data_IF_729809360317
#
_entry.id   IF_729809360317
#
_cell.length_a   1.000
_cell.length_b   1.000
_cell.length_c   1.000
_cell.angle_alpha   90.00
_cell.angle_beta   90.00
_cell.angle_gamma   90.00
#
_symmetry.space_group_name_H-M   'P 1'
#
loop_
_entity.id
_entity.type
_entity.pdbx_description
1 polymer ?
#
# COMPACT_ATOMS: atom_id res chain seq x y z
N UNK A 1 -2.98 -13.69 -13.81
CA UNK A 1 -2.43 -11.83 -14.24
C UNK A 1 -3.24 -11.94 -15.22
N UNK A 2 -3.90 -10.65 -14.51
CA UNK A 2 -4.82 -10.11 -15.98
C UNK A 2 -4.03 -8.30 -16.34
N UNK A 3 -3.89 -8.20 -17.39
CA UNK A 3 -2.76 -6.76 -17.76
C UNK A 3 -4.14 -5.85 -17.92
N UNK A 4 -4.06 -4.71 -17.25
CA UNK A 4 -4.99 -3.62 -18.19
C UNK A 4 -3.97 -2.74 -19.39
N UNK A 5 -4.96 -2.38 -20.40
CA UNK A 5 -3.98 -2.24 -21.54
C UNK A 5 -3.87 -1.04 -20.97
N UNK A 6 -3.78 0.22 -20.11
CA UNK A 6 -3.86 1.49 -19.98
C UNK A 6 -2.61 1.16 -19.27
N UNK A 7 -1.62 2.61 -19.46
CA UNK A 7 0.21 2.45 -19.37
C UNK A 7 -0.20 3.87 -18.98
N UNK A 8 0.58 4.17 -17.68
CA UNK A 8 0.54 5.82 -16.44
C UNK A 8 1.86 5.97 -16.60
N UNK A 9 2.18 6.98 -16.93
CA UNK A 9 3.36 7.53 -16.67
C UNK A 9 3.57 8.12 -15.66
N UNK A 10 2.78 8.75 -14.58
CA UNK A 10 3.19 8.96 -13.13
C UNK A 10 2.33 7.83 -11.78
N UNK A 11 3.01 7.88 -10.80
CA UNK A 11 2.34 7.09 -10.02
C UNK A 11 0.83 7.93 -9.46
N UNK A 12 1.37 9.09 -9.76
CA UNK A 12 0.19 10.10 -9.40
C UNK A 12 -1.37 9.86 -10.51
N UNK A 13 -1.40 9.79 -11.32
CA UNK A 13 -1.98 9.20 -12.79
C UNK A 13 -2.74 8.05 -12.32
N UNK A 14 -1.74 6.76 -12.10
CA UNK A 14 -2.15 5.71 -11.38
C UNK A 14 -2.84 5.95 -9.96
N UNK A 15 -2.84 6.77 -9.20
CA UNK A 15 -3.74 7.16 -8.00
C UNK A 15 -5.20 7.53 -8.26
N UNK A 16 -4.85 8.39 -8.96
CA UNK A 16 -6.42 9.02 -9.57
C UNK A 16 -7.43 8.04 -10.79
N UNK A 17 -6.70 7.00 -10.92
CA UNK A 17 -7.35 6.00 -11.72
C UNK A 17 -8.50 5.22 -10.89
N UNK A 18 -9.39 5.25 -11.74
CA UNK A 18 -10.85 4.25 -11.45
C UNK A 18 -10.03 3.19 -12.16
N UNK A 19 -9.63 2.53 -11.29
CA UNK A 19 -9.51 0.73 -11.28
C UNK A 19 -10.88 -0.36 -10.66
N UNK A 20 -12.08 0.19 -10.23
CA UNK A 20 -12.58 -0.26 -9.42
C UNK A 20 -12.61 -0.59 -7.88
N UNK A 21 -13.49 -1.03 -7.43
CA UNK A 21 -13.02 -0.76 -5.71
C UNK A 21 -12.41 -1.83 -5.24
N UNK A 22 -12.53 -3.14 -6.27
CA UNK A 22 -12.34 -4.43 -5.34
C UNK A 22 -10.99 -5.41 -5.59
N UNK A 23 -10.22 -4.30 -6.73
CA UNK A 23 -8.79 -4.90 -7.17
C UNK A 23 -7.70 -4.32 -6.33
N UNK A 24 -6.63 -5.22 -5.77
CA UNK A 24 -5.39 -4.76 -5.28
C UNK A 24 -4.75 -4.53 -6.42
N UNK A 25 -4.42 -3.93 -7.06
CA UNK A 25 -3.41 -2.99 -8.08
C UNK A 25 -2.00 -2.84 -7.71
N UNK A 26 -1.15 -3.01 -8.93
CA UNK A 26 0.49 -2.17 -8.61
C UNK A 26 0.68 -2.03 -9.77
N UNK A 27 1.52 -0.61 -9.27
CA UNK A 27 1.97 0.04 -10.68
C UNK A 27 3.52 -0.83 -11.35
N UNK A 28 3.36 -0.93 -12.38
CA UNK A 28 5.01 -1.32 -12.55
C UNK A 28 5.66 0.04 -13.08
N UNK A 29 6.98 -0.06 -13.10
CA UNK A 29 7.85 1.17 -13.93
C UNK A 29 8.06 0.96 -15.41
N UNK A 30 7.46 0.17 -16.49
CA UNK A 30 6.75 0.29 -17.39
C UNK A 30 5.99 0.84 -18.06
N UNK A 31 5.13 1.30 -16.58
CA UNK A 31 3.76 2.11 -16.72
C UNK A 31 2.25 1.06 -16.64
N UNK A 32 2.87 -0.27 -16.56
CA UNK A 32 1.64 -1.23 -16.93
C UNK A 32 1.03 -1.48 -15.06
N UNK A 33 -0.27 -2.10 -15.18
CA UNK A 33 -1.11 -2.33 -13.90
C UNK A 33 -0.98 -3.75 -13.83
N UNK A 34 -0.94 -4.07 -12.80
CA UNK A 34 -1.03 -5.64 -12.29
C UNK A 34 -2.46 -5.56 -11.19
N UNK A 35 -2.79 -6.52 -11.19
CA UNK A 35 -3.74 -6.95 -10.80
C UNK A 35 -3.06 -7.99 -9.72
N UNK A 36 -3.39 -8.06 -8.68
CA UNK A 36 -2.70 -9.24 -7.59
C UNK A 36 -3.71 -9.83 -6.64
N UNK A 37 -3.84 -11.08 -6.72
CA UNK A 37 -4.92 -12.04 -5.99
C UNK A 37 -5.07 -11.52 -4.76
N UNK A 38 -6.62 -11.80 -4.34
CA UNK A 38 -6.86 -11.27 -2.86
C UNK A 38 -5.88 -12.15 -2.02
N UNK A 39 -5.42 -11.38 -0.81
CA UNK A 39 -4.84 -11.58 0.08
C UNK A 39 -5.21 -12.94 0.65
N UNK A 40 -4.48 -14.24 1.35
CA UNK A 40 -4.52 -15.40 1.84
C UNK A 40 -5.39 -15.33 3.48
N UNK A 41 -6.20 -16.19 3.98
CA UNK A 41 -6.67 -15.91 5.47
C UNK A 41 -5.51 -16.30 6.50
N UNK A 42 -4.69 -17.11 5.95
CA UNK A 42 -3.19 -17.50 7.43
C UNK A 42 -2.88 -16.19 7.23
N UNK A 43 -2.27 -15.47 6.22
CA UNK A 43 -1.29 -14.02 6.28
C UNK A 43 -2.23 -13.21 6.80
N UNK A 44 -3.32 -12.71 6.27
CA UNK A 44 -4.42 -11.55 7.34
C UNK A 44 -4.22 -12.27 9.14
N UNK A 45 -4.69 -13.90 9.15
CA UNK A 45 -4.34 -13.29 10.59
C UNK A 45 -3.20 -13.24 11.34
N UNK A 46 -1.76 -14.02 10.47
CA UNK A 46 -0.43 -13.43 10.87
C UNK A 46 -0.06 -12.10 11.02
N UNK A 47 -0.53 -11.08 9.82
CA UNK A 47 -0.21 -9.87 10.21
C UNK A 47 -1.34 -9.18 11.09
N UNK A 48 -2.54 -9.96 11.89
CA UNK A 48 -3.35 -9.41 12.63
C UNK A 48 -2.75 -9.66 14.19
N UNK A 49 -2.54 -10.68 14.07
CA UNK A 49 -1.40 -11.01 15.35
C UNK A 49 -0.46 -10.31 16.05
N UNK A 50 0.46 -10.01 14.61
CA UNK A 50 1.54 -8.97 14.19
C UNK A 50 1.46 -7.64 14.46
N UNK A 51 0.31 -6.68 14.40
CA UNK A 51 -0.68 -5.57 14.91
C UNK A 51 -0.64 -5.83 16.44
N UNK A 52 -1.45 -6.79 17.25
CA UNK A 52 -1.74 -7.14 18.72
C UNK A 52 -0.07 -6.63 19.28
N UNK A 53 0.72 -7.61 19.00
CA UNK A 53 1.74 -7.82 19.50
C UNK A 53 3.10 -6.03 19.42
N UNK A 54 2.72 -5.73 18.04
CA UNK A 54 3.62 -4.68 18.06
C UNK A 54 2.71 -3.40 18.60
N UNK A 55 1.92 -3.30 18.39
CA UNK A 55 0.88 -2.16 18.70
C UNK A 55 0.70 -1.98 20.28
N UNK A 56 1.51 -2.84 21.62
CA UNK A 56 1.85 -2.93 22.45
C UNK A 56 2.95 -1.90 23.24
N UNK A 57 3.72 -1.96 22.02
CA UNK A 57 5.47 -1.45 22.04
C UNK A 57 5.10 0.42 21.28
N UNK A 58 4.50 0.27 20.67
CA UNK A 58 4.54 1.55 19.71
C UNK A 58 3.26 2.32 20.15
N UNK A 59 3.41 3.76 20.03
CA UNK A 59 2.44 4.67 20.72
C UNK A 59 2.36 6.03 19.76
N UNK A 60 1.49 6.42 19.54
CA UNK A 60 0.27 6.11 19.45
C UNK A 60 0.20 4.86 18.76
N UNK A 61 -0.74 4.01 19.11
CA UNK A 61 -1.47 2.75 17.92
C UNK A 61 -1.39 3.26 16.64
N UNK A 62 -2.14 4.31 16.59
CA UNK A 62 -2.57 4.64 15.38
C UNK A 62 -0.96 4.62 13.85
N UNK A 63 0.21 4.31 14.82
CA UNK A 63 1.22 4.83 14.19
C UNK A 63 1.71 3.28 13.34
N UNK A 64 0.60 2.19 14.31
CA UNK A 64 0.90 0.49 13.51
C UNK A 64 0.08 0.60 12.74
N UNK A 65 -0.50 -0.02 11.07
CA UNK A 65 -0.99 0.08 10.64
C UNK A 65 -0.93 -1.14 9.69
N UNK A 66 -2.06 -1.77 9.06
CA UNK A 66 -2.20 -2.92 7.82
C UNK A 66 -2.37 -2.61 6.88
N UNK A 67 -2.59 -3.78 6.05
CA UNK A 67 -2.94 -3.44 4.30
C UNK A 67 -3.48 -2.10 3.87
N UNK A 68 -4.29 -1.60 4.41
CA UNK A 68 -4.66 -0.22 4.44
C UNK A 68 -4.13 0.94 3.84
N UNK A 69 -2.64 0.61 4.00
CA UNK A 69 -1.97 1.66 3.67
C UNK A 69 -0.77 1.22 2.71
N UNK A 70 -0.93 1.89 1.39
CA UNK A 70 -0.28 1.91 0.16
C UNK A 70 1.17 2.99 0.40
N UNK A 71 2.30 3.05 0.12
CA UNK A 71 3.07 3.73 -0.27
C UNK A 71 4.06 3.41 -1.99
N UNK A 72 4.10 4.33 -2.12
CA UNK A 72 5.38 4.76 -3.35
C UNK A 72 6.31 4.61 -3.03
N UNK A 73 7.12 3.61 -3.62
CA UNK A 73 8.38 3.28 -3.66
C UNK A 73 9.15 3.26 -4.82
N UNK A 74 11.00 3.43 -4.62
CA UNK A 74 11.70 3.21 -5.45
C UNK A 74 11.65 1.79 -6.59
N UNK A 75 11.55 1.51 -7.54
CA UNK A 75 11.19 0.35 -7.94
C UNK A 75 12.34 -0.46 -8.15
N UNK A 76 12.90 -1.90 -7.79
CA UNK A 76 13.94 -2.86 -7.29
C UNK A 76 13.36 -4.19 -7.52
N UNK A 77 13.98 -4.99 -8.17
CA UNK A 77 13.91 -6.18 -8.23
C UNK A 77 12.78 -6.83 -9.38
N UNK A 78 11.16 -6.32 -8.82
CA UNK A 78 10.40 -6.92 -9.70
C UNK A 78 9.31 -5.79 -9.96
N UNK A 79 10.61 -4.67 -10.08
CA UNK A 79 9.65 -3.35 -11.14
C UNK A 79 8.52 -3.02 -10.64
N UNK A 80 7.92 -2.90 -9.23
CA UNK A 80 6.96 -2.68 -8.52
C UNK A 80 7.02 -1.07 -8.16
N UNK A 81 6.51 0.05 -8.28
CA UNK A 81 6.39 1.36 -7.98
C UNK A 81 5.99 1.77 -6.60
N UNK A 82 5.00 0.82 -6.38
CA UNK A 82 4.04 0.93 -4.41
C UNK A 82 4.26 -0.43 -4.33
N UNK A 83 4.21 -0.73 -2.86
CA UNK A 83 3.48 -1.25 -2.07
C UNK A 83 2.60 -1.11 -1.06
N UNK A 84 1.27 -2.44 -0.62
CA UNK A 84 1.20 -1.98 0.01
C UNK A 84 1.42 -2.99 1.39
N UNK A 85 2.31 -3.03 2.21
CA UNK A 85 2.85 -4.23 3.65
C UNK A 85 1.76 -4.66 4.08
N UNK A 86 1.50 -5.94 4.63
CA UNK A 86 0.67 -6.36 5.60
C UNK A 86 0.91 -5.63 6.80
N UNK A 87 1.85 -5.34 7.54
CA UNK A 87 2.24 -4.19 8.32
C UNK A 87 2.95 -3.23 7.93
N UNK A 88 2.80 -1.78 8.53
CA UNK A 88 3.52 -0.81 8.64
C UNK A 88 3.74 -0.15 9.63
N UNK A 89 4.71 0.08 10.36
CA UNK A 89 5.30 1.01 11.70
C UNK A 89 5.69 2.23 11.11
N UNK A 90 4.98 2.94 11.42
CA UNK A 90 5.39 4.70 11.08
C UNK A 90 5.45 5.23 12.44
N UNK A 91 6.88 6.53 12.05
CA UNK A 91 6.67 7.61 13.16
C UNK A 91 5.77 8.54 12.84
N UNK A 92 5.85 9.79 13.99
CA UNK A 92 4.89 10.77 13.56
C UNK A 92 5.10 11.68 12.66
N UNK A 93 6.63 11.87 12.09
CA UNK A 93 7.19 12.19 10.98
C UNK A 93 6.27 12.17 9.51
N UNK A 94 6.55 10.72 9.48
CA UNK A 94 5.46 10.05 8.28
C UNK A 94 4.38 10.19 8.24
N UNK A 95 3.67 10.92 9.13
CA UNK A 95 1.94 11.19 9.35
C UNK A 95 1.84 12.55 8.88
N UNK A 96 2.85 13.51 9.03
CA UNK A 96 3.11 14.79 9.26
C UNK A 96 3.24 15.45 7.73
N UNK A 97 4.38 14.90 6.89
CA UNK A 97 4.82 15.05 6.10
C UNK A 97 4.25 13.97 4.60
N UNK A 98 3.26 14.49 4.37
CA UNK A 98 2.35 14.13 3.34
C UNK A 98 3.52 13.83 1.81
N UNK A 99 4.62 14.58 2.00
CA UNK A 99 5.52 14.31 0.58
C UNK A 99 6.99 14.94 0.87
N UNK A 100 8.19 14.17 1.62
CA UNK A 100 9.51 14.39 1.64
C UNK A 100 10.00 12.76 1.74
N UNK A 101 10.55 12.76 0.04
CA UNK A 101 11.85 11.63 0.30
C UNK A 101 11.28 10.49 0.07
N UNK A 102 10.68 9.93 -1.27
CA UNK A 102 10.89 8.60 -1.83
C UNK A 102 9.60 7.50 -1.25
N UNK A 103 9.17 7.78 -0.38
CA UNK A 103 7.90 7.16 0.07
C UNK A 103 6.81 7.85 0.91
N UNK A 104 5.98 8.06 -0.26
CA UNK A 104 4.67 8.70 -0.09
C UNK A 104 3.49 7.42 0.41
N UNK A 105 3.03 7.73 2.06
CA UNK A 105 2.09 7.20 1.96
C UNK A 105 0.50 7.50 1.93
N UNK A 106 -0.06 6.71 1.34
CA UNK A 106 -1.37 6.65 1.16
C UNK A 106 -2.38 5.57 1.63
N UNK A 107 -3.64 6.25 2.07
CA UNK A 107 -4.39 5.50 2.54
C UNK A 107 -5.49 5.17 1.46
N UNK A 108 -5.80 3.72 1.48
CA UNK A 108 -6.75 3.36 0.52
C UNK A 108 -8.20 3.44 0.88
N UNK A 109 -9.09 4.91 0.39
CA UNK A 109 -10.36 5.31 0.87
C UNK A 109 -11.50 4.56 0.49
N UNK A 110 -11.53 3.02 0.98
CA UNK A 110 -12.65 2.33 0.64
C UNK A 110 -12.88 1.43 1.76
N UNK A 111 -14.04 1.64 3.19
CA UNK A 111 -14.39 0.80 4.21
C UNK A 111 -13.81 0.98 5.25
N UNK A 112 -14.04 2.23 6.17
CA UNK A 112 -15.30 1.31 7.17
C UNK A 112 -16.47 2.10 7.65
N UNK A 113 -17.52 2.56 7.71
CA UNK A 113 -18.50 3.27 8.73
C UNK A 113 -18.07 2.75 10.20
#
# INVERSE_FOLDING_TARGET
>A
MTFTSIRYKTYEEYLHSDLGPDGIFRLLSNGEVIELPPEDEENICIATELLFVIGQFVKPRSLVRTSSTEIQVRPIGDGRVNRAPDLIVLRLEHIKERSINNCQVFRNSSVIP
#
